data_IF_642793786916
#
_entry.id   IF_642793786916
#
_cell.length_a   1.000
_cell.length_b   1.000
_cell.length_c   1.000
_cell.angle_alpha   90.00
_cell.angle_beta   90.00
_cell.angle_gamma   90.00
#
_symmetry.space_group_name_H-M   'P 1'
#
loop_
_entity.id
_entity.type
_entity.pdbx_description
1 polymer ?
#
# COMPACT_ATOMS: atom_id res chain seq x y z
N UNK A 1 -37.78 -46.67 -53.89
CA UNK A 1 -38.83 -46.82 -52.92
C UNK A 1 -39.41 -45.76 -51.70
N UNK A 2 -40.44 -45.16 -52.15
CA UNK A 2 -40.71 -43.56 -51.50
C UNK A 2 -41.09 -44.17 -50.02
N UNK A 3 -40.59 -43.17 -48.85
CA UNK A 3 -41.83 -42.79 -48.50
C UNK A 3 -41.73 -41.34 -47.40
N UNK A 4 -42.24 -40.53 -47.39
CA UNK A 4 -42.77 -38.81 -46.63
C UNK A 4 -42.10 -38.66 -45.46
N UNK A 5 -42.29 -37.25 -45.91
CA UNK A 5 -42.22 -36.21 -45.13
C UNK A 5 -43.20 -36.58 -43.58
N UNK A 6 -42.55 -35.71 -42.64
CA UNK A 6 -43.63 -35.00 -41.66
C UNK A 6 -42.60 -34.02 -40.84
N UNK A 7 -42.88 -32.95 -40.67
CA UNK A 7 -42.68 -31.49 -39.90
C UNK A 7 -42.80 -31.89 -38.27
N UNK A 8 -41.60 -31.39 -37.97
CA UNK A 8 -41.46 -30.57 -35.93
C UNK A 8 -40.78 -30.05 -35.21
N UNK A 9 -40.24 -29.16 -35.40
CA UNK A 9 -39.42 -28.42 -34.68
C UNK A 9 -39.27 -28.65 -33.30
N UNK A 10 -38.33 -28.99 -32.62
CA UNK A 10 -37.44 -28.94 -31.26
C UNK A 10 -36.04 -28.74 -31.30
N UNK A 11 -35.52 -27.22 -30.69
CA UNK A 11 -34.45 -27.06 -30.97
C UNK A 11 -33.69 -27.39 -29.50
N UNK A 12 -32.38 -27.79 -29.63
CA UNK A 12 -31.47 -28.39 -28.53
C UNK A 12 -29.80 -28.26 -28.90
N UNK A 13 -29.03 -27.67 -28.53
CA UNK A 13 -28.01 -27.01 -28.44
C UNK A 13 -26.87 -28.26 -28.70
N UNK A 14 -25.86 -28.45 -29.41
CA UNK A 14 -24.58 -28.81 -29.83
C UNK A 14 -23.34 -28.17 -30.15
N UNK A 15 -22.67 -27.69 -29.34
CA UNK A 15 -20.96 -27.10 -29.61
C UNK A 15 -19.97 -27.69 -31.11
N UNK A 16 -19.40 -26.75 -31.52
CA UNK A 16 -18.07 -27.09 -31.51
C UNK A 16 -17.38 -25.68 -32.38
N UNK A 17 -15.89 -25.53 -31.90
CA UNK A 17 -15.22 -25.00 -32.74
C UNK A 17 -14.46 -23.64 -32.06
N UNK A 18 -13.40 -23.67 -30.87
CA UNK A 18 -12.85 -22.98 -30.52
C UNK A 18 -11.62 -23.13 -31.32
N UNK A 19 -11.40 -21.92 -31.75
CA UNK A 19 -9.40 -21.93 -32.66
C UNK A 19 -8.48 -20.65 -31.31
N UNK A 20 -7.43 -21.35 -31.25
CA UNK A 20 -6.56 -20.68 -30.35
C UNK A 20 -6.38 -18.76 -30.93
N UNK A 21 -7.17 -18.26 -29.94
CA UNK A 21 -6.95 -16.52 -29.80
C UNK A 21 -5.59 -16.53 -29.18
N UNK A 22 -4.83 -15.22 -30.03
CA UNK A 22 -3.67 -14.84 -29.31
C UNK A 22 -3.56 -14.31 -28.21
N UNK A 23 -2.41 -14.07 -27.16
CA UNK A 23 -2.22 -13.92 -26.08
C UNK A 23 -3.07 -12.05 -25.95
N UNK A 24 -4.19 -12.23 -25.10
CA UNK A 24 -4.57 -10.37 -25.01
C UNK A 24 -3.44 -9.60 -24.38
N UNK A 25 -3.82 -8.65 -25.36
CA UNK A 25 -3.19 -7.57 -24.46
C UNK A 25 -3.38 -7.19 -23.69
N UNK A 26 -2.85 -6.52 -22.27
CA UNK A 26 -3.68 -5.79 -21.10
C UNK A 26 -3.71 -4.95 -21.66
N UNK A 27 -5.43 -4.84 -21.34
CA UNK A 27 -6.49 -3.58 -21.19
C UNK A 27 -5.37 -2.30 -20.26
N UNK A 28 -5.85 -1.24 -20.89
CA UNK A 28 -4.85 -0.42 -20.33
C UNK A 28 -5.93 0.62 -18.91
N UNK A 29 -7.49 0.04 -18.63
CA UNK A 29 -8.26 0.54 -18.05
C UNK A 29 -8.59 -0.62 -16.76
N UNK A 30 -7.31 -1.54 -16.72
CA UNK A 30 -7.51 -2.01 -15.40
C UNK A 30 -7.25 -1.59 -14.15
N UNK A 31 -8.18 -1.17 -13.55
CA UNK A 31 -8.07 -0.30 -12.08
C UNK A 31 -6.39 -0.17 -11.06
N UNK A 32 -5.96 0.28 -11.19
CA UNK A 32 -4.45 0.09 -10.32
C UNK A 32 -5.25 0.09 -9.09
N UNK A 33 -4.87 -1.25 -8.26
CA UNK A 33 -5.45 -1.49 -6.69
C UNK A 33 -5.11 -0.51 -5.93
N UNK A 34 -5.98 0.32 -5.34
CA UNK A 34 -5.99 1.20 -4.06
C UNK A 34 -6.14 2.65 -4.72
N UNK A 35 -6.17 2.89 -5.76
CA UNK A 35 -6.13 4.53 -6.53
C UNK A 35 -7.51 5.30 -6.18
N UNK A 36 -7.71 6.09 -5.09
CA UNK A 36 -8.62 6.65 -5.28
C UNK A 36 -8.32 8.03 -5.55
N UNK A 37 -9.31 8.37 -6.65
CA UNK A 37 -8.95 10.29 -6.98
C UNK A 37 -9.18 11.18 -5.81
N UNK A 38 -7.69 11.41 -5.20
CA UNK A 38 -7.99 12.81 -4.30
C UNK A 38 -8.57 13.99 -5.12
N UNK A 39 -9.71 14.11 -4.73
CA UNK A 39 -10.09 15.24 -5.26
C UNK A 39 -9.84 16.53 -3.97
N UNK A 40 -9.11 17.26 -4.81
CA UNK A 40 -8.55 19.03 -3.64
C UNK A 40 -9.89 19.85 -3.13
N UNK A 41 -10.82 18.79 -2.08
CA UNK A 41 -11.20 20.08 -1.53
C UNK A 41 -10.85 20.36 -0.45
N UNK A 42 -10.76 21.74 -0.24
CA UNK A 42 -10.58 22.65 0.64
C UNK A 42 -10.84 22.31 2.16
N UNK A 43 -9.25 21.69 2.52
CA UNK A 43 -9.69 20.48 4.30
C UNK A 43 -8.66 22.22 4.92
N UNK A 44 -9.95 22.48 6.08
CA UNK A 44 -9.60 23.70 7.28
C UNK A 44 -7.92 23.56 7.96
N UNK A 45 -7.11 24.51 8.56
CA UNK A 45 -6.07 23.68 8.78
C UNK A 45 -6.11 23.38 10.09
N UNK A 46 -5.65 22.57 10.83
CA UNK A 46 -5.79 21.49 11.88
C UNK A 46 -6.68 20.94 12.06
N UNK A 47 -7.28 19.97 10.65
CA UNK A 47 -8.07 19.46 10.64
C UNK A 47 -7.98 17.88 10.79
N UNK A 48 -8.31 16.46 11.68
CA UNK A 48 -8.05 15.70 11.73
C UNK A 48 -9.04 14.96 10.85
N UNK A 49 -8.16 14.77 9.58
CA UNK A 49 -8.78 14.38 8.16
C UNK A 49 -9.09 12.61 8.11
N UNK A 50 -8.22 12.13 9.02
CA UNK A 50 -8.35 10.89 9.76
C UNK A 50 -8.33 10.24 10.70
N UNK A 51 -9.19 9.64 11.34
CA UNK A 51 -9.08 9.08 12.56
C UNK A 51 -9.61 7.56 13.06
N UNK A 52 -8.85 6.97 12.69
CA UNK A 52 -8.96 5.17 12.57
C UNK A 52 -8.86 5.27 14.23
N UNK A 53 -9.83 4.11 14.57
CA UNK A 53 -9.63 3.67 16.07
C UNK A 53 -8.20 2.84 15.90
N UNK A 54 -6.80 3.24 16.68
CA UNK A 54 -5.98 2.45 16.50
C UNK A 54 -6.56 0.82 17.15
N UNK A 55 -6.71 -0.01 16.86
CA UNK A 55 -7.27 -1.32 17.31
C UNK A 55 -6.40 -2.32 17.76
N UNK A 56 -4.86 -2.46 17.53
CA UNK A 56 -3.90 -2.88 17.57
C UNK A 56 -3.18 -2.92 19.01
N UNK A 57 -2.66 -3.78 19.39
CA UNK A 57 -1.36 -3.17 20.78
C UNK A 57 -0.43 -2.16 20.49
N UNK A 58 -0.09 -1.41 21.40
CA UNK A 58 0.76 -0.39 20.41
C UNK A 58 0.17 0.74 21.13
N UNK A 59 1.63 1.64 21.51
CA UNK A 59 1.43 3.18 21.87
C UNK A 59 1.18 3.83 20.62
N UNK A 60 0.39 4.91 20.55
CA UNK A 60 -0.19 5.69 19.67
C UNK A 60 1.09 6.97 19.68
N UNK A 61 1.62 7.19 18.43
CA UNK A 61 3.07 7.64 18.09
C UNK A 61 3.22 8.40 16.89
N UNK A 62 3.68 9.86 17.45
CA UNK A 62 3.36 11.06 16.59
C UNK A 62 4.81 11.09 15.28
N UNK A 63 4.48 10.96 14.44
CA UNK A 63 5.70 11.21 13.06
C UNK A 63 5.56 12.30 12.51
N UNK A 64 6.08 13.42 12.52
CA UNK A 64 6.16 14.35 11.61
C UNK A 64 7.82 15.01 11.26
N UNK A 65 7.90 15.49 10.01
CA UNK A 65 9.21 16.18 9.41
C UNK A 65 9.21 17.82 9.75
N UNK A 66 9.95 18.84 9.46
CA UNK A 66 10.55 19.89 9.92
C UNK A 66 9.53 20.87 8.50
N UNK A 67 8.87 20.48 7.84
CA UNK A 67 8.13 20.86 6.56
C UNK A 67 7.09 21.04 6.96
N UNK A 68 6.60 22.61 7.16
CA UNK A 68 5.07 22.96 7.82
C UNK A 68 3.94 22.32 6.82
N UNK A 69 4.21 22.29 5.56
CA UNK A 69 3.12 22.32 4.82
C UNK A 69 2.85 20.67 4.91
N UNK A 70 3.73 19.58 5.89
CA UNK A 70 3.76 18.17 5.90
C UNK A 70 2.28 17.76 6.70
N UNK A 71 1.85 16.94 6.17
CA UNK A 71 0.55 15.96 7.43
C UNK A 71 1.65 16.02 8.80
N UNK A 72 0.73 15.52 9.48
CA UNK A 72 1.58 14.72 11.08
C UNK A 72 0.71 13.48 11.11
N UNK A 73 1.73 12.61 11.22
CA UNK A 73 0.49 11.27 11.35
C UNK A 73 0.51 10.93 12.80
N UNK A 74 -0.07 10.14 13.08
CA UNK A 74 -0.30 9.19 14.39
C UNK A 74 -0.59 7.71 14.01
N UNK A 75 1.05 6.96 14.36
CA UNK A 75 0.89 5.51 14.19
C UNK A 75 0.81 4.74 15.57
N UNK A 76 0.57 3.30 15.45
CA UNK A 76 0.40 2.72 16.46
C UNK A 76 2.05 1.75 16.62
N UNK A 77 2.36 2.20 17.71
CA UNK A 77 3.96 1.39 17.89
C UNK A 77 3.50 0.19 18.69
N UNK A 78 4.36 -1.19 18.09
CA UNK A 78 4.05 -2.20 19.08
C UNK A 78 4.52 -1.97 20.50
N UNK A 79 4.42 -3.12 21.45
CA UNK A 79 4.83 -2.69 22.43
C UNK A 79 6.17 -3.39 22.73
N UNK A 80 7.53 -3.32 23.24
CA UNK A 80 8.88 -3.37 23.58
C UNK A 80 9.23 -2.48 22.44
N UNK A 81 8.91 -1.87 21.32
CA UNK A 81 9.62 -1.19 20.22
C UNK A 81 9.83 0.17 20.88
N UNK A 82 11.05 0.71 19.97
CA UNK A 82 11.70 2.31 20.33
C UNK A 82 11.84 2.65 19.59
N UNK A 83 10.94 3.94 19.44
CA UNK A 83 11.14 5.23 18.40
C UNK A 83 11.81 6.09 18.40
N UNK A 84 12.86 6.84 17.50
CA UNK A 84 13.54 8.10 17.41
C UNK A 84 12.65 8.70 16.82
N UNK A 85 13.13 10.02 16.46
CA UNK A 85 12.47 11.55 15.19
C UNK A 85 13.08 11.42 14.51
N UNK A 86 13.40 10.90 12.88
CA UNK A 86 14.05 11.11 12.19
C UNK A 86 14.78 12.97 11.76
N UNK A 87 15.34 12.71 10.31
CA UNK A 87 15.81 13.99 9.85
C UNK A 87 15.46 13.76 8.24
N UNK A 88 15.32 15.08 7.51
CA UNK A 88 15.12 15.52 6.44
C UNK A 88 13.16 14.67 6.24
N UNK A 89 13.31 13.94 5.30
CA UNK A 89 11.65 13.02 4.64
C UNK A 89 11.89 12.11 5.93
N UNK A 90 12.59 11.48 6.60
CA UNK A 90 12.42 10.44 7.50
C UNK A 90 11.76 11.22 8.76
N UNK A 91 10.41 11.07 8.99
CA UNK A 91 9.78 10.95 10.19
C UNK A 91 9.72 10.37 11.45
N UNK A 92 10.33 9.55 11.24
CA UNK A 92 10.25 8.45 13.01
C UNK A 92 10.87 7.08 12.32
N UNK A 93 12.20 6.93 13.08
CA UNK A 93 12.82 5.69 13.24
C UNK A 93 12.22 4.76 14.28
N UNK A 94 12.14 3.33 14.04
CA UNK A 94 11.50 2.54 15.32
C UNK A 94 12.77 1.16 15.10
N UNK A 95 12.90 0.64 16.37
CA UNK A 95 13.86 -0.41 16.23
C UNK A 95 12.93 -1.40 17.28
N UNK A 96 12.83 -2.51 16.61
CA UNK A 96 12.08 -3.51 17.59
C UNK A 96 12.88 -4.92 18.18
N UNK A 97 12.14 -5.90 18.40
CA UNK A 97 12.82 -7.45 18.76
C UNK A 97 13.55 -7.93 17.91
N UNK A 98 14.59 -8.58 17.84
CA UNK A 98 15.08 -10.11 16.92
C UNK A 98 15.41 -8.94 15.45
N UNK A 99 16.03 -7.82 15.98
CA UNK A 99 16.23 -7.48 14.60
C UNK A 99 15.59 -7.26 13.68
N UNK A 100 14.50 -6.82 14.11
CA UNK A 100 12.82 -5.92 12.98
C UNK A 100 12.99 -4.43 13.34
N UNK A 101 13.31 -3.64 12.01
CA UNK A 101 13.14 -2.31 12.22
C UNK A 101 11.79 -1.55 11.51
N UNK A 102 11.63 -0.26 11.66
CA UNK A 102 10.80 -0.12 10.84
C UNK A 102 10.67 1.82 10.79
N UNK A 103 10.94 2.09 10.15
CA UNK A 103 10.74 3.50 9.40
C UNK A 103 9.29 4.50 8.91
N UNK A 104 8.88 5.69 9.02
CA UNK A 104 8.18 6.30 8.48
C UNK A 104 8.62 7.53 7.73
N UNK A 105 8.45 7.87 6.26
CA UNK A 105 9.26 8.62 5.31
C UNK A 105 7.80 9.79 5.03
N UNK A 106 7.63 11.26 4.87
CA UNK A 106 7.13 11.61 4.79
C UNK A 106 7.93 12.50 3.79
N UNK A 107 7.56 12.51 2.25
CA UNK A 107 7.93 13.58 1.79
C UNK A 107 7.91 13.83 0.53
N UNK A 108 7.37 15.18 0.32
CA UNK A 108 6.55 16.28 -0.56
C UNK A 108 6.91 15.34 -2.08
N UNK A 109 5.88 15.33 -2.84
CA UNK A 109 5.75 14.75 -4.00
C UNK A 109 4.77 15.53 -4.85
N UNK A 110 5.54 15.59 -6.31
CA UNK A 110 4.45 16.47 -7.34
C UNK A 110 3.75 15.50 -8.34
N UNK A 111 3.93 14.36 -8.21
CA UNK A 111 3.17 12.76 -8.62
C UNK A 111 1.66 13.18 -8.40
N UNK A 112 0.95 12.46 -8.90
CA UNK A 112 -0.40 11.81 -8.97
C UNK A 112 -0.20 10.67 -8.42
N UNK A 113 -1.14 10.13 -7.79
CA UNK A 113 -1.31 9.05 -6.36
C UNK A 113 -0.59 7.54 -7.73
N UNK A 114 -0.86 7.64 -8.12
CA UNK A 114 -0.61 6.18 -9.36
C UNK A 114 0.76 6.32 -9.64
N UNK A 115 1.40 7.60 -10.30
CA UNK A 115 2.62 8.18 -10.12
C UNK A 115 4.12 7.30 -9.61
N UNK A 116 3.00 7.97 -8.28
CA UNK A 116 3.92 8.03 -6.80
C UNK A 116 4.14 6.53 -6.60
N UNK A 117 3.28 6.04 -6.64
CA UNK A 117 3.54 4.51 -6.15
C UNK A 117 3.86 3.78 -7.13
N UNK A 118 3.77 4.00 -8.45
CA UNK A 118 4.77 3.29 -9.26
C UNK A 118 6.27 3.37 -8.97
N UNK A 119 6.48 4.66 -8.82
CA UNK A 119 7.81 5.38 -8.11
C UNK A 119 8.33 4.57 -7.49
N UNK A 120 7.58 4.59 -6.18
CA UNK A 120 7.74 3.67 -4.90
C UNK A 120 8.23 2.30 -5.34
N UNK A 121 7.44 1.41 -5.96
CA UNK A 121 7.69 0.05 -5.82
C UNK A 121 8.86 0.04 -6.81
N UNK A 122 9.34 0.67 -8.04
CA UNK A 122 10.35 0.77 -8.61
C UNK A 122 11.60 1.05 -7.96
N UNK A 123 11.73 1.95 -7.29
CA UNK A 123 12.61 2.19 -6.29
C UNK A 123 13.27 1.09 -5.08
N UNK A 124 11.97 0.25 -4.86
CA UNK A 124 12.66 -1.47 -3.70
C UNK A 124 13.05 -1.73 -5.05
N UNK A 125 12.08 -2.36 -6.28
CA UNK A 125 13.26 -3.10 -7.55
C UNK A 125 14.54 -2.68 -7.96
N UNK A 126 15.00 -1.37 -8.04
CA UNK A 126 15.94 -1.10 -8.36
C UNK A 126 17.26 -1.53 -7.22
N UNK A 127 16.46 -1.57 -6.14
CA UNK A 127 17.63 -1.86 -5.27
C UNK A 127 17.45 -3.11 -4.35
N UNK A 128 16.79 -3.96 -4.64
CA UNK A 128 16.56 -5.44 -4.21
C UNK A 128 16.47 -6.21 -5.40
N UNK A 129 17.31 -6.84 -5.71
CA UNK A 129 17.49 -8.05 -6.92
C UNK A 129 16.66 -9.01 -7.67
N UNK A 130 15.81 -9.21 -6.36
CA UNK A 130 15.19 -10.08 -6.80
C UNK A 130 13.71 -10.37 -6.24
N UNK A 131 12.36 -9.78 -6.36
CA UNK A 131 10.97 -9.04 -5.49
C UNK A 131 10.24 -10.85 -6.32
N UNK A 132 9.29 -11.12 -5.83
CA UNK A 132 8.09 -11.76 -5.41
C UNK A 132 7.51 -10.65 -4.76
N UNK A 133 6.85 -9.55 -4.31
CA UNK A 133 5.68 -9.02 -3.62
C UNK A 133 4.45 -9.03 -3.68
N UNK A 134 3.56 -8.70 -3.17
CA UNK A 134 2.17 -8.88 -3.36
C UNK A 134 2.03 -6.99 -3.11
N UNK A 135 0.71 -6.75 -3.95
CA UNK A 135 0.39 -4.92 -3.92
C UNK A 135 -0.76 -5.03 -3.62
N UNK A 136 -1.45 -4.66 -2.83
CA UNK A 136 -2.83 -4.84 -2.53
C UNK A 136 -3.34 -3.31 -2.07
N UNK A 137 -4.27 -2.36 -2.81
CA UNK A 137 -5.30 -1.37 -2.38
C UNK A 137 -6.33 -1.76 -1.15
N UNK A 138 -5.76 -0.40 -0.29
CA UNK A 138 -6.30 -0.70 0.81
C UNK A 138 -6.71 0.98 1.07
N UNK A 139 -8.38 0.66 1.66
CA UNK A 139 -9.04 1.84 2.00
C UNK A 139 -8.54 2.76 2.72
N UNK A 140 -7.92 3.84 2.91
CA UNK A 140 -7.66 4.69 4.17
C UNK A 140 -8.23 6.18 3.90
N UNK A 141 -9.39 6.28 4.71
CA UNK A 141 -9.93 7.51 5.42
C UNK A 141 -10.44 8.41 3.95
N UNK A 142 -10.74 7.94 2.61
CA UNK A 142 -10.80 8.54 1.14
C UNK A 142 -9.33 9.31 0.50
N UNK A 143 -7.88 8.92 1.20
CA UNK A 143 -6.98 8.96 0.82
C UNK A 143 -6.29 7.42 -0.35
N UNK A 144 -6.08 7.81 -1.47
CA UNK A 144 -5.06 6.92 -1.96
C UNK A 144 -3.87 5.78 -1.16
N UNK A 145 -3.99 4.59 -1.08
CA UNK A 145 -3.35 4.12 -0.24
C UNK A 145 -3.49 2.07 -0.58
N UNK A 146 -1.85 1.71 -0.82
CA UNK A 146 -1.61 0.57 -0.90
C UNK A 146 -0.52 -0.05 0.28
N UNK A 147 -0.69 -1.60 0.08
CA UNK A 147 -0.03 -2.32 1.06
C UNK A 147 0.81 -3.33 0.60
N UNK A 148 2.17 -3.66 1.06
CA UNK A 148 3.01 -3.66 -0.15
C UNK A 148 4.03 -4.92 1.13
N UNK A 149 3.78 -6.54 0.55
CA UNK A 149 4.10 -7.07 1.13
C UNK A 149 5.36 -8.46 0.46
N UNK A 150 6.17 -8.88 0.89
CA UNK A 150 7.24 -9.43 0.56
C UNK A 150 8.27 -10.44 1.19
N UNK A 151 9.25 -10.87 0.75
CA UNK A 151 10.03 -11.53 0.94
C UNK A 151 11.55 -11.10 0.00
N UNK A 152 12.77 -10.37 0.81
CA UNK A 152 13.42 -9.81 -0.07
C UNK A 152 15.02 -10.39 0.45
N UNK A 153 15.93 -10.42 -0.43
CA UNK A 153 17.28 -10.53 -0.31
C UNK A 153 18.31 -9.34 0.22
N UNK A 154 18.55 -9.30 1.69
CA UNK A 154 18.95 -8.59 2.83
C UNK A 154 20.30 -8.80 2.77
N UNK A 155 21.08 -7.95 3.24
CA UNK A 155 22.89 -7.79 2.99
C UNK A 155 23.24 -8.75 3.82
N UNK A 156 22.42 -9.60 4.87
CA UNK A 156 22.83 -10.39 6.25
C UNK A 156 21.95 -11.63 5.79
N UNK A 157 21.04 -11.82 4.43
CA UNK A 157 20.55 -13.01 4.33
C UNK A 157 19.02 -12.68 3.83
N UNK A 158 17.92 -13.46 3.45
CA UNK A 158 16.61 -13.73 3.69
C UNK A 158 16.18 -12.83 4.30
N UNK A 159 14.69 -11.39 4.43
CA UNK A 159 13.93 -10.25 5.15
C UNK A 159 12.71 -10.71 4.57
N UNK A 160 12.22 -10.70 5.61
CA UNK A 160 10.51 -10.03 5.07
C UNK A 160 9.86 -8.74 5.39
N UNK A 161 9.44 -8.30 4.40
CA UNK A 161 9.19 -6.58 4.63
C UNK A 161 7.62 -6.54 4.39
N UNK A 162 7.35 -5.32 4.64
CA UNK A 162 5.91 -4.94 4.31
C UNK A 162 5.85 -3.18 4.69
N UNK A 163 5.33 -2.76 3.57
CA UNK A 163 5.16 -1.23 3.44
C UNK A 163 3.96 -0.79 3.28
N UNK A 164 2.97 0.12 3.91
CA UNK A 164 2.00 0.88 3.82
C UNK A 164 2.19 2.44 3.28
N UNK A 165 1.97 2.35 2.07
CA UNK A 165 2.02 3.94 1.44
C UNK A 165 0.76 4.71 1.67
N UNK A 166 0.44 5.79 1.39
CA UNK A 166 -0.38 6.70 1.35
C UNK A 166 0.15 8.05 0.63
N UNK A 167 -0.80 8.20 -0.14
CA UNK A 167 -0.94 10.11 -0.80
C UNK A 167 -1.98 10.87 -0.18
N UNK A 168 -1.18 12.03 0.03
CA UNK A 168 -1.84 13.51 1.04
C UNK A 168 -2.06 14.10 0.65
N UNK A 169 -2.77 14.85 0.57
CA UNK A 169 -2.79 16.42 -0.27
C UNK A 169 -3.15 17.10 0.85
N UNK A 170 -2.03 18.18 1.44
CA UNK A 170 -2.50 19.28 2.58
C UNK A 170 -3.12 20.19 2.31
N UNK A 171 -3.32 20.84 1.26
CA UNK A 171 -4.26 22.22 0.34
C UNK A 171 -3.30 22.65 0.12
N UNK A 172 -1.67 22.64 -0.16
CA UNK A 172 -0.84 23.12 -0.49
C UNK A 172 0.27 22.56 -1.37
N UNK A 173 0.62 21.25 -0.88
CA UNK A 173 1.44 19.95 -1.35
C UNK A 173 0.64 18.78 -1.26
N UNK A 174 1.47 17.97 -2.37
CA UNK A 174 1.34 16.15 -2.42
C UNK A 174 2.49 15.85 -1.16
N UNK A 175 2.37 14.95 -0.48
CA UNK A 175 3.22 13.97 0.38
C UNK A 175 2.87 12.64 0.00
N UNK A 176 3.66 12.10 -0.20
CA UNK A 176 3.96 10.67 -0.45
C UNK A 176 4.04 9.70 1.32
N UNK A 177 3.38 9.31 2.15
CA UNK A 177 3.68 8.81 3.85
C UNK A 177 4.18 7.32 2.91
N UNK A 178 5.12 6.71 3.67
CA UNK A 178 5.29 5.33 3.74
C UNK A 178 5.94 4.56 4.93
N UNK A 179 5.30 3.85 5.58
CA UNK A 179 5.66 2.92 6.69
C UNK A 179 6.29 1.61 6.15
N UNK A 180 7.35 1.52 6.85
CA UNK A 180 8.66 0.77 5.88
C UNK A 180 8.51 -0.72 7.52
N UNK A 181 8.52 -1.52 6.88
CA UNK A 181 8.70 -2.37 8.17
C UNK A 181 9.56 -4.03 7.34
N UNK A 182 10.61 -4.22 8.05
CA UNK A 182 11.12 -5.40 7.69
C UNK A 182 12.16 -5.44 9.36
N UNK A 183 12.52 -7.00 8.75
CA UNK A 183 13.30 -8.00 9.68
C UNK A 183 13.58 -9.44 8.96
N UNK A 184 14.65 -10.07 9.59
CA UNK A 184 14.77 -11.51 9.05
C UNK A 184 13.57 -11.79 9.18
N UNK A 185 14.03 -13.23 7.67
CA UNK A 185 12.65 -13.72 7.32
C UNK A 185 12.46 -15.09 8.61
N UNK A 186 11.37 -15.11 8.78
CA UNK A 186 10.40 -16.14 9.86
C UNK A 186 10.45 -15.55 11.07
N UNK A 187 11.07 -14.54 11.01
CA UNK A 187 11.27 -13.51 12.69
C UNK A 187 10.55 -13.98 13.26
N UNK A 188 9.68 -14.40 14.78
CA UNK A 188 9.20 -14.17 15.47
C UNK A 188 8.59 -12.79 15.95
N UNK A 189 7.67 -12.54 15.98
CA UNK A 189 6.83 -11.31 15.98
C UNK A 189 6.50 -10.46 14.82
N UNK A 190 7.26 -10.70 13.80
CA UNK A 190 6.95 -10.33 12.09
C UNK A 190 5.31 -9.74 12.39
N UNK A 191 4.83 -10.59 12.16
CA UNK A 191 2.80 -10.70 11.91
C UNK A 191 2.53 -9.85 12.64
N UNK A 192 2.73 -9.48 14.05
CA UNK A 192 2.35 -8.89 14.77
C UNK A 192 2.64 -7.10 14.39
N UNK A 193 3.92 -6.97 14.27
CA UNK A 193 4.17 -5.72 14.19
C UNK A 193 3.32 -5.28 12.97
N UNK A 194 3.53 -6.03 11.66
CA UNK A 194 3.10 -5.92 10.76
C UNK A 194 1.71 -5.79 10.91
N UNK A 195 0.69 -6.66 11.68
CA UNK A 195 -0.38 -6.21 12.13
C UNK A 195 -0.90 -4.64 13.07
N UNK A 196 0.39 -4.34 13.57
CA UNK A 196 0.03 -2.92 13.93
C UNK A 196 0.75 -1.84 13.52
N UNK A 197 1.51 -1.97 12.58
CA UNK A 197 2.45 -0.85 11.90
C UNK A 197 1.40 -0.12 10.36
N UNK A 198 0.78 -1.70 9.66
CA UNK A 198 -0.24 -1.86 8.76
C UNK A 198 -1.43 -1.09 8.98
N UNK A 199 -1.89 -1.29 9.83
CA UNK A 199 -3.23 -0.74 9.96
C UNK A 199 -3.29 0.72 9.55
N UNK A 200 -4.71 1.35 9.54
CA UNK A 200 -4.83 2.91 9.20
C UNK A 200 -4.52 3.78 10.71
N UNK A 201 -3.79 4.68 10.17
CA UNK A 201 -3.40 5.68 11.31
C UNK A 201 -3.94 6.89 10.79
N UNK A 202 -3.61 7.42 12.36
CA UNK A 202 -4.29 9.11 12.26
C UNK A 202 -3.58 10.37 11.13
N UNK A 203 -4.54 11.10 10.44
CA UNK A 203 -4.12 12.07 9.66
C UNK A 203 -4.04 13.29 9.90
N UNK A 204 -3.20 14.16 10.71
CA UNK A 204 -3.55 15.63 11.08
C UNK A 204 -3.16 16.54 9.71
N UNK A 205 -3.97 17.52 9.31
CA UNK A 205 -3.15 18.15 8.09
C UNK A 205 -3.22 19.59 8.57
N UNK A 206 -2.11 20.19 8.64
CA UNK A 206 -1.61 21.82 8.55
C UNK A 206 -2.61 22.43 8.24
#
# INVERSE_FOLDING_TARGET
>A
MALLCLSGIVAGCGERGGGPGAPAHPDPAEPVPGIVTTHPEHIPPDTVACSPSLTGEGRATLASVSDPAAPRITISVPDGWTSTPGSGATALTLTGPNGMSATVTIAPTDRQPDSAFLAYTASLGGSMRRLNFLVTGVPFCGFSSELLTGALQGSSGPIEFADRIAHIWTNTKNYLVAIHLEGPAAVPGFRSAKSALMQNFAVLIP
#
